data_IF_670220664474
#
_entry.id   IF_670220664474
#
_cell.length_a   1.000
_cell.length_b   1.000
_cell.length_c   1.000
_cell.angle_alpha   90.00
_cell.angle_beta   90.00
_cell.angle_gamma   90.00
#
_symmetry.space_group_name_H-M   'P 1'
#
loop_
_entity.id
_entity.type
_entity.pdbx_description
1 polymer ?
#
# COMPACT_ATOMS: atom_id res chain seq x y z
N UNK A 1 -3.93 9.24 -17.25
CA UNK A 1 -3.29 10.50 -17.15
C UNK A 1 -2.35 11.44 -17.58
N UNK A 2 -1.24 10.86 -17.28
CA UNK A 2 0.24 11.21 -17.82
C UNK A 2 0.52 11.28 -19.07
N UNK A 3 0.12 11.72 -20.06
CA UNK A 3 0.00 12.00 -21.80
C UNK A 3 1.19 12.92 -22.15
N UNK A 4 1.42 13.96 -20.78
CA UNK A 4 2.31 14.62 -21.06
C UNK A 4 3.20 14.93 -19.86
N UNK A 5 4.18 15.48 -19.72
CA UNK A 5 5.50 15.69 -18.52
C UNK A 5 4.55 16.13 -17.19
N UNK A 6 4.47 16.05 -16.33
CA UNK A 6 3.63 16.36 -15.11
C UNK A 6 4.38 17.47 -14.73
N UNK A 7 5.88 17.77 -15.11
CA UNK A 7 6.90 18.70 -14.51
C UNK A 7 6.65 19.13 -12.77
N UNK A 8 6.89 17.79 -11.99
CA UNK A 8 7.09 17.63 -10.84
C UNK A 8 8.52 18.55 -10.32
N UNK A 9 8.32 19.65 -8.96
CA UNK A 9 8.90 19.89 -8.24
C UNK A 9 9.96 19.28 -7.59
N UNK A 10 11.02 19.73 -7.46
CA UNK A 10 12.11 19.20 -6.58
C UNK A 10 11.34 17.96 -4.98
N UNK A 11 11.67 16.73 -5.02
CA UNK A 11 11.14 16.11 -3.91
C UNK A 11 11.40 16.26 -2.99
N UNK A 12 11.10 16.10 -1.48
CA UNK A 12 11.44 16.21 -0.27
C UNK A 12 11.26 14.77 0.36
N UNK A 13 12.16 14.31 1.24
CA UNK A 13 11.21 13.24 2.13
C UNK A 13 10.73 13.23 3.31
N UNK A 14 9.61 12.83 3.35
CA UNK A 14 8.85 12.91 4.19
C UNK A 14 8.80 12.74 5.69
N UNK A 15 8.33 12.79 6.59
CA UNK A 15 8.90 12.37 7.81
C UNK A 15 8.23 10.98 8.53
N UNK A 16 8.91 10.42 9.20
CA UNK A 16 8.22 9.28 9.35
C UNK A 16 7.02 8.97 10.13
N UNK A 17 6.24 10.19 10.80
CA UNK A 17 5.11 9.99 10.75
C UNK A 17 4.30 10.13 9.84
N UNK A 18 4.43 10.94 8.79
CA UNK A 18 3.50 11.09 7.97
C UNK A 18 3.61 9.88 6.84
N UNK A 19 4.84 9.20 6.53
CA UNK A 19 4.91 7.91 5.87
C UNK A 19 4.06 7.11 6.82
N UNK A 20 4.15 7.03 7.97
CA UNK A 20 2.95 5.67 8.90
C UNK A 20 1.67 6.26 8.12
N UNK A 21 1.10 6.78 8.02
CA UNK A 21 -0.28 7.61 8.19
C UNK A 21 -0.36 7.29 6.71
N UNK A 22 0.65 7.50 5.88
CA UNK A 22 0.40 7.31 4.07
C UNK A 22 0.35 5.45 3.87
N UNK A 23 1.26 4.86 4.94
CA UNK A 23 1.07 3.51 4.93
C UNK A 23 -0.30 3.07 5.20
N UNK A 24 -0.75 3.50 6.19
CA UNK A 24 -2.15 3.20 6.66
C UNK A 24 -3.55 3.69 5.97
N UNK A 25 -3.19 4.97 5.14
CA UNK A 25 -4.30 5.20 4.03
C UNK A 25 -4.01 4.12 3.15
N UNK A 26 -2.97 3.54 2.53
CA UNK A 26 -2.79 2.82 1.33
C UNK A 26 -3.55 1.65 2.12
N UNK A 27 -2.96 0.83 3.09
CA UNK A 27 -3.50 -0.42 3.59
C UNK A 27 -5.07 -0.26 3.87
N UNK A 28 -5.73 0.80 4.27
CA UNK A 28 -7.18 1.07 4.58
C UNK A 28 -8.35 1.10 3.10
N UNK A 29 -7.51 2.18 2.20
CA UNK A 29 -7.69 2.29 0.56
C UNK A 29 -8.15 1.09 0.08
N UNK A 30 -6.82 0.08 -0.26
CA UNK A 30 -7.00 -1.17 -0.72
C UNK A 30 -7.42 -2.41 -0.38
N UNK A 31 -7.75 -2.32 1.05
CA UNK A 31 -8.23 -3.28 1.84
C UNK A 31 -7.18 -4.58 2.15
N UNK A 32 -5.83 -3.90 2.09
CA UNK A 32 -5.03 -4.60 2.67
C UNK A 32 -4.75 -5.20 4.24
N UNK A 33 -4.60 -5.98 4.47
CA UNK A 33 -4.48 -6.41 6.33
C UNK A 33 -3.35 -5.88 6.63
N UNK A 34 -3.29 -4.23 7.08
CA UNK A 34 -1.91 -4.00 7.56
C UNK A 34 -0.96 -5.07 8.67
N UNK A 35 -1.66 -5.34 9.41
CA UNK A 35 -1.35 -6.10 10.73
C UNK A 35 -0.72 -7.46 10.42
N UNK A 36 -1.01 -8.54 9.41
CA UNK A 36 -0.20 -9.86 8.83
C UNK A 36 0.59 -9.40 8.09
N UNK A 37 1.01 -7.99 7.52
CA UNK A 37 2.22 -8.03 6.55
C UNK A 37 3.34 -7.99 7.27
N UNK A 38 4.48 -9.01 6.87
CA UNK A 38 5.58 -8.92 7.11
C UNK A 38 6.65 -7.49 6.49
N UNK A 39 7.63 -7.70 7.17
CA UNK A 39 8.43 -6.21 6.98
C UNK A 39 8.68 -5.77 5.16
N UNK A 40 9.05 -7.05 4.65
CA UNK A 40 8.80 -6.71 3.25
C UNK A 40 8.18 -6.42 2.81
N UNK A 41 7.06 -6.55 2.60
CA UNK A 41 5.77 -6.29 2.11
C UNK A 41 5.36 -4.67 2.05
N UNK A 42 5.51 -4.31 3.61
CA UNK A 42 5.30 -2.98 3.20
C UNK A 42 6.13 -2.02 3.32
N UNK A 43 7.50 -2.75 2.64
CA UNK A 43 8.91 -1.77 1.84
C UNK A 43 8.34 -2.14 0.61
N UNK A 44 7.53 -2.90 0.13
CA UNK A 44 7.46 -3.31 -1.16
C UNK A 44 6.00 -2.37 -1.60
N UNK A 45 5.45 -2.09 -0.63
CA UNK A 45 4.36 -1.59 -0.81
C UNK A 45 4.60 0.15 -0.92
N UNK A 46 5.30 0.59 0.41
CA UNK A 46 5.63 2.03 0.52
C UNK A 46 7.49 1.97 1.14
N UNK A 47 8.31 2.26 0.35
CA UNK A 47 9.87 2.67 0.81
C UNK A 47 9.75 3.32 1.70
N UNK A 48 11.20 2.89 2.35
CA UNK A 48 11.29 2.96 3.99
C UNK A 48 11.60 4.36 3.56
N UNK A 49 12.79 5.04 2.88
CA UNK A 49 12.74 6.26 2.44
C UNK A 49 11.37 6.75 1.83
N UNK A 50 10.93 7.68 1.83
CA UNK A 50 9.89 8.49 0.44
C UNK A 50 9.85 9.66 0.30
N UNK A 51 9.89 10.21 -0.76
CA UNK A 51 10.04 11.48 -1.07
C UNK A 51 8.44 11.71 -1.26
N UNK A 52 8.42 12.93 -1.40
CA UNK A 52 6.85 13.68 -1.79
C UNK A 52 7.65 15.12 -2.80
N UNK A 53 6.80 14.93 -3.97
CA UNK A 53 6.93 16.31 -4.90
C UNK A 53 5.72 16.45 -5.36
N UNK A 54 5.37 18.07 -5.12
CA UNK A 54 3.85 18.36 -5.55
C UNK A 54 4.41 18.65 -7.24
N UNK A 55 3.18 18.22 -8.36
CA UNK A 55 3.53 18.52 -9.95
C UNK A 55 1.88 19.35 -9.86
N UNK A 56 2.49 20.40 -11.51
CA UNK A 56 1.32 20.70 -12.19
C UNK A 56 1.65 20.00 -13.54
N UNK A 57 0.37 19.55 -14.36
CA UNK A 57 0.57 19.00 -15.68
C UNK A 57 0.07 20.21 -16.26
N UNK A 58 1.03 20.04 -17.46
CA UNK A 58 0.51 21.30 -18.84
C UNK A 58 -1.15 21.09 -18.79
N UNK A 59 -2.26 20.08 -18.63
CA UNK A 59 -3.12 19.57 -19.23
C UNK A 59 -4.23 20.15 -17.64
N UNK A 60 -3.33 21.07 -16.93
CA UNK A 60 -3.78 22.04 -15.64
C UNK A 60 -4.15 20.71 -14.21
N UNK A 61 -4.06 19.69 -14.54
CA UNK A 61 -3.78 18.73 -13.27
C UNK A 61 -2.47 18.67 -11.97
N UNK A 62 -3.43 19.11 -10.80
CA UNK A 62 -2.36 19.22 -9.59
C UNK A 62 -2.37 18.33 -8.92
N UNK A 63 -1.42 17.84 -8.20
CA UNK A 63 -1.22 16.97 -7.61
C UNK A 63 -0.07 16.67 -6.78
N UNK A 64 0.39 15.42 -6.30
CA UNK A 64 1.72 14.99 -5.36
C UNK A 64 2.01 13.15 -5.89
N UNK A 65 3.01 13.68 -6.09
CA UNK A 65 3.68 11.95 -6.54
C UNK A 65 4.99 11.88 -5.66
N UNK A 66 4.71 10.47 -5.01
CA UNK A 66 6.16 10.23 -3.93
C UNK A 66 6.29 9.36 -4.77
N UNK A 67 7.92 9.17 -4.38
CA UNK A 67 9.10 8.53 -4.93
C UNK A 67 10.20 7.92 -3.94
N UNK A 68 10.29 7.00 -4.79
CA UNK A 68 11.52 5.91 -3.74
C UNK A 68 12.97 7.08 -2.93
N UNK A 69 13.70 6.51 -2.62
CA UNK A 69 15.28 7.19 -2.48
C UNK A 69 16.10 7.65 -4.06
N UNK A 70 15.78 6.38 -4.90
CA UNK A 70 16.46 6.30 -6.15
C UNK A 70 15.98 7.62 -7.36
N UNK A 71 14.51 8.27 -6.73
CA UNK A 71 13.53 9.42 -7.43
C UNK A 71 12.61 8.08 -8.61
N UNK A 72 12.57 7.00 -8.17
CA UNK A 72 11.49 6.26 -9.01
C UNK A 72 10.45 6.75 -8.39
N UNK A 73 9.44 6.71 -9.30
CA UNK A 73 8.17 7.28 -8.71
C UNK A 73 7.06 5.82 -8.34
N UNK A 74 6.63 6.25 -7.01
CA UNK A 74 5.87 5.23 -6.32
C UNK A 74 4.45 4.90 -6.24
N UNK A 75 4.05 6.36 -5.61
CA UNK A 75 2.59 6.40 -5.89
C UNK A 75 2.25 8.12 -6.00
N UNK A 76 0.97 8.13 -6.61
CA UNK A 76 0.74 9.45 -6.97
C UNK A 76 -0.95 10.04 -7.14
N UNK A 77 -1.24 10.93 -6.60
CA UNK A 77 -2.46 11.65 -6.67
C UNK A 77 -2.81 12.58 -7.22
N UNK A 78 -4.14 13.28 -7.80
CA UNK A 78 -4.41 14.50 -8.17
C UNK A 78 -4.78 15.02 -6.51
N UNK A 79 -5.12 16.34 -6.16
CA UNK A 79 -6.00 16.98 -5.24
C UNK A 79 -7.34 16.74 -4.70
N UNK A 80 -7.65 15.77 -5.88
CA UNK A 80 -9.54 15.71 -5.53
C UNK A 80 -9.42 14.24 -6.21
N UNK A 81 -8.18 13.41 -5.67
CA UNK A 81 -8.55 12.05 -6.27
C UNK A 81 -8.08 10.87 -5.08
N UNK A 82 -8.57 9.71 -5.08
CA UNK A 82 -7.66 8.73 -4.20
C UNK A 82 -6.11 8.59 -4.25
N UNK A 83 -5.12 7.98 -3.69
CA UNK A 83 -3.62 7.77 -4.21
C UNK A 83 -4.02 6.64 -5.43
N UNK A 84 -3.01 6.38 -5.74
CA UNK A 84 -2.92 5.77 -6.97
C UNK A 84 -1.30 5.03 -7.13
N UNK A 85 -1.24 4.12 -7.32
CA UNK A 85 0.15 2.83 -7.42
C UNK A 85 0.90 3.43 -8.32
N UNK A 86 2.50 3.33 -8.90
CA UNK A 86 2.76 3.74 -10.10
C UNK A 86 2.75 2.27 -10.60
N UNK A 87 3.12 1.83 -11.58
CA UNK A 87 3.63 0.48 -12.05
C UNK A 87 4.83 -0.03 -11.41
N UNK A 88 5.74 0.61 -10.83
CA UNK A 88 7.09 0.03 -9.99
C UNK A 88 6.23 -0.50 -8.74
N UNK A 89 5.45 -0.03 -8.21
CA UNK A 89 4.89 -0.59 -7.03
C UNK A 89 4.15 -1.42 -7.35
N UNK A 90 3.39 -1.39 -8.31
CA UNK A 90 2.26 -2.98 -8.52
C UNK A 90 3.24 -3.72 -9.06
N UNK A 91 4.70 -3.80 -9.67
CA UNK A 91 5.41 -4.68 -9.49
C UNK A 91 6.65 -5.38 -8.56
N UNK A 92 6.31 -4.44 -7.52
CA UNK A 92 6.57 -5.23 -5.85
C UNK A 92 5.75 -5.52 -5.39
N UNK A 93 4.39 -5.38 -5.44
CA UNK A 93 3.48 -5.69 -4.68
C UNK A 93 1.73 -5.92 -5.48
N UNK A 94 2.18 -6.54 -6.29
CA UNK A 94 0.61 -6.83 -6.92
C UNK A 94 -0.43 -7.30 -6.84
N UNK A 95 -0.49 -7.92 -5.69
CA UNK A 95 -1.53 -8.33 -5.25
C UNK A 95 -2.54 -6.91 -4.27
N UNK A 96 -1.91 -5.94 -4.26
CA UNK A 96 -2.62 -5.04 -3.75
C UNK A 96 -3.79 -4.55 -4.76
N UNK A 97 -4.14 -4.85 -6.26
CA UNK A 97 -4.80 -4.42 -7.24
C UNK A 97 -6.21 -5.49 -7.74
N UNK A 98 -6.63 -5.46 -8.14
CA UNK A 98 -7.40 -6.19 -8.86
C UNK A 98 -7.20 -6.25 -9.96
N UNK A 99 -7.00 -7.69 -11.05
CA UNK A 99 -6.64 -7.13 -12.49
C UNK A 99 -7.40 -7.27 -12.99
N UNK A 100 -7.89 -6.96 -14.43
CA UNK A 100 -8.47 -7.03 -15.75
C UNK A 100 -7.79 -7.33 -17.19
N UNK A 101 -7.90 -8.94 -17.25
CA UNK A 101 -7.15 -9.30 -18.59
C UNK A 101 -7.73 -8.62 -19.83
N UNK A 102 -6.89 -8.37 -20.83
CA UNK A 102 -7.10 -8.03 -21.79
C UNK A 102 -6.55 -8.53 -23.40
N UNK A 103 -6.69 -8.35 -24.28
CA UNK A 103 -5.75 -8.70 -25.28
C UNK A 103 -4.66 -8.22 -25.18
N UNK A 104 -3.73 -8.89 -26.12
CA UNK A 104 -2.01 -8.04 -25.75
C UNK A 104 -2.20 -6.95 -26.70
N UNK A 105 -3.16 -6.69 -28.17
CA UNK A 105 -3.04 -5.32 -28.93
C UNK A 105 -3.79 -4.82 -28.12
N UNK A 106 -4.78 -4.89 -27.12
CA UNK A 106 -4.97 -3.84 -26.60
C UNK A 106 -4.34 -3.10 -25.99
N UNK A 107 -3.22 -3.87 -25.07
CA UNK A 107 -2.05 -2.68 -24.32
C UNK A 107 -1.66 -1.53 -24.66
N UNK A 108 -1.10 -1.84 -26.37
CA UNK A 108 -0.29 -1.15 -27.51
C UNK A 108 -1.30 0.17 -27.60
N UNK A 109 -2.84 0.06 -27.90
CA UNK A 109 -3.68 0.90 -27.71
C UNK A 109 -3.49 2.12 -26.35
N UNK A 110 -3.91 1.57 -25.36
CA UNK A 110 -3.64 1.98 -23.94
C UNK A 110 -2.35 2.84 -23.93
N UNK A 111 -1.58 2.37 -24.48
CA UNK A 111 -0.51 3.08 -24.45
C UNK A 111 0.05 4.71 -25.27
N UNK A 112 -1.14 4.60 -25.87
CA UNK A 112 -1.48 5.93 -26.91
C UNK A 112 -2.52 7.10 -25.88
N UNK A 113 -2.72 6.51 -24.34
CA UNK A 113 -3.72 7.15 -23.23
C UNK A 113 -5.14 6.56 -23.94
N UNK A 114 -5.64 5.46 -24.26
CA UNK A 114 -6.62 5.15 -24.71
C UNK A 114 -7.26 4.83 -23.54
N UNK A 115 -8.65 5.13 -23.15
CA UNK A 115 -9.09 4.18 -22.43
C UNK A 115 -9.81 2.59 -22.83
N UNK A 116 -9.37 2.00 -21.49
CA UNK A 116 -10.07 0.50 -21.88
C UNK A 116 -11.78 0.35 -22.06
N UNK A 117 -12.30 -0.08 -23.34
CA UNK A 117 -13.54 -0.72 -23.60
C UNK A 117 -13.82 -2.04 -23.25
N UNK A 118 -15.37 -2.18 -22.43
CA UNK A 118 -15.64 -3.49 -22.33
C UNK A 118 -15.32 -4.46 -23.37
N UNK A 119 -15.29 -4.17 -24.78
CA UNK A 119 -15.18 -5.28 -25.58
C UNK A 119 -13.18 -5.54 -25.66
N UNK A 120 -12.78 -4.95 -25.05
CA UNK A 120 -11.03 -4.98 -24.74
C UNK A 120 -10.81 -6.13 -23.65
N UNK A 121 -11.96 -5.90 -22.78
CA UNK A 121 -11.43 -7.09 -21.97
C UNK A 121 -12.28 -8.17 -22.23
N UNK A 122 -11.42 -9.35 -21.14
CA UNK A 122 -11.25 -11.06 -20.65
C UNK A 122 -11.95 -11.32 -20.01
N UNK A 123 -13.40 -11.82 -19.65
CA UNK A 123 -13.80 -12.63 -18.88
C UNK A 123 -13.37 -13.95 -17.68
N UNK A 124 -13.45 -14.03 -17.02
CA UNK A 124 -14.02 -13.82 -15.98
C UNK A 124 -13.22 -12.95 -15.31
N UNK A 125 -14.31 -11.53 -14.65
CA UNK A 125 -13.38 -10.36 -13.94
C UNK A 125 -13.15 -10.79 -12.39
N UNK A 126 -12.46 -10.26 -11.60
CA UNK A 126 -12.09 -9.96 -10.29
C UNK A 126 -13.39 -9.28 -9.92
N UNK A 127 -13.72 -10.36 -8.59
CA UNK A 127 -15.00 -10.16 -7.87
C UNK A 127 -14.47 -8.23 -7.40
N UNK A 128 -13.52 -7.83 -7.07
CA UNK A 128 -13.19 -6.69 -6.88
C UNK A 128 -13.17 -5.39 -7.61
N UNK A 129 -13.67 -5.64 -8.91
CA UNK A 129 -13.16 -4.95 -10.24
C UNK A 129 -14.61 -4.60 -10.28
N UNK A 130 -15.24 -3.26 -9.63
CA UNK A 130 -16.58 -2.91 -8.93
C UNK A 130 -15.96 -1.32 -9.52
N UNK A 131 -17.29 -0.82 -9.72
CA UNK A 131 -17.51 0.17 -10.25
C UNK A 131 -16.45 1.47 -9.18
N UNK A 132 -15.50 2.23 -9.41
CA UNK A 132 -14.58 3.01 -9.10
C UNK A 132 -13.41 2.56 -8.31
N UNK A 133 -13.72 1.29 -8.09
CA UNK A 133 -12.02 0.71 -8.26
C UNK A 133 -11.29 1.15 -8.56
N UNK A 134 -9.75 0.91 -8.27
CA UNK A 134 -8.11 0.75 -8.90
C UNK A 134 -8.15 -0.56 -8.98
N UNK A 135 -7.80 -0.81 -10.34
CA UNK A 135 -7.58 -1.79 -10.99
C UNK A 135 -6.47 -1.86 -12.16
N UNK A 136 -5.85 -3.22 -11.78
CA UNK A 136 -4.23 -3.11 -12.73
C UNK A 136 -4.88 -4.08 -14.04
N UNK A 137 -4.50 -3.60 -15.19
CA UNK A 137 -4.57 -4.16 -16.59
C UNK A 137 -3.52 -4.84 -17.30
N UNK A 138 -3.76 -6.14 -17.27
CA UNK A 138 -2.99 -6.83 -17.73
C UNK A 138 -3.19 -7.54 -19.48
N UNK A 139 -2.52 -8.09 -19.70
CA UNK A 139 -2.76 -9.01 -21.30
C UNK A 139 -2.62 -10.27 -20.96
N UNK A 140 -3.40 -11.27 -21.31
CA UNK A 140 -3.46 -12.75 -21.60
C UNK A 140 -2.19 -13.58 -21.71
N UNK A 141 -1.14 -12.91 -21.94
CA UNK A 141 0.20 -13.44 -22.23
C UNK A 141 0.78 -13.29 -20.81
N UNK A 142 1.05 -12.33 -20.29
CA UNK A 142 1.70 -12.07 -19.24
C UNK A 142 0.73 -11.37 -17.69
N UNK A 143 -0.55 -12.23 -17.41
CA UNK A 143 -1.29 -11.96 -16.64
C UNK A 143 -0.93 -11.67 -15.07
N UNK A 144 0.10 -11.94 -14.69
CA UNK A 144 1.10 -11.06 -13.51
C UNK A 144 1.06 -10.05 -13.63
N UNK A 145 1.90 -9.63 -14.69
CA UNK A 145 2.46 -7.84 -14.79
C UNK A 145 1.53 -7.07 -15.09
N UNK A 146 1.23 -6.07 -14.55
CA UNK A 146 0.33 -5.33 -14.50
C UNK A 146 0.87 -3.90 -15.64
N UNK A 147 0.65 -3.14 -16.72
CA UNK A 147 1.35 -2.89 -18.01
C UNK A 147 0.67 -1.21 -17.76
N UNK A 148 -1.12 -1.30 -17.34
CA UNK A 148 -1.62 -0.13 -17.18
C UNK A 148 -2.36 -0.15 -15.51
N UNK A 149 -2.36 1.06 -14.84
CA UNK A 149 -3.72 0.85 -13.68
C UNK A 149 -4.61 1.84 -14.22
N UNK A 150 -5.80 2.16 -13.73
CA UNK A 150 -6.98 2.81 -13.99
C UNK A 150 -7.96 2.95 -13.30
N UNK A 151 -9.02 3.46 -13.39
CA UNK A 151 -10.27 3.46 -12.09
C UNK A 151 -11.68 2.73 -13.26
N UNK A 152 -11.76 2.19 -12.35
CA UNK A 152 -13.08 1.07 -13.10
C UNK A 152 -14.09 1.76 -13.03
N UNK A 153 -14.79 1.70 -14.49
CA UNK A 153 -16.09 2.61 -14.63
C UNK A 153 -17.87 2.02 -14.73
N UNK A 154 -17.56 0.50 -14.62
CA UNK A 154 -18.56 -0.38 -14.92
C UNK A 154 -18.25 -1.27 -13.69
N UNK A 155 -19.34 -1.81 -12.98
CA UNK A 155 -19.40 -3.35 -12.23
C UNK A 155 -18.97 -4.44 -13.19
N UNK A 156 -17.59 -4.65 -13.24
CA UNK A 156 -17.40 -5.92 -13.88
C UNK A 156 -17.94 -6.85 -13.77
N UNK A 157 -17.67 -7.84 -12.38
CA UNK A 157 -18.11 -9.15 -12.48
C UNK A 157 -19.72 -9.27 -12.52
N UNK A 158 -20.32 -8.37 -13.12
CA UNK A 158 -21.93 -8.66 -13.91
C UNK A 158 -21.67 -9.01 -15.35
N UNK A 159 -20.78 -8.95 -15.44
CA UNK A 159 -20.51 -9.49 -17.15
C UNK A 159 -20.10 -10.94 -17.59
N UNK A 160 -21.08 -11.58 -18.07
CA UNK A 160 -20.26 -12.88 -18.19
C UNK A 160 -20.04 -12.85 -19.68
N UNK A 161 -20.21 -12.16 -21.03
CA UNK A 161 -19.80 -11.94 -21.84
C UNK A 161 -19.57 -10.42 -22.12
N UNK A 162 -18.40 -10.30 -22.91
CA UNK A 162 -18.44 -8.37 -23.13
C UNK A 162 -18.47 -8.17 -24.72
N UNK A 163 -18.57 -9.02 -25.67
CA UNK A 163 -18.78 -9.20 -27.16
C UNK A 163 -20.03 -8.62 -27.38
N UNK A 164 -20.26 -7.56 -28.12
CA UNK A 164 -21.18 -6.74 -28.91
C UNK A 164 -21.90 -5.98 -27.35
N UNK A 165 -20.94 -5.82 -26.65
CA UNK A 165 -21.00 -4.80 -25.52
C UNK A 165 -20.47 -3.46 -25.62
N UNK A 166 -20.82 -2.51 -24.94
CA UNK A 166 -19.90 -0.99 -25.22
C UNK A 166 -19.97 -0.27 -23.60
N UNK A 167 -18.83 0.47 -23.88
CA UNK A 167 -18.69 1.43 -22.82
C UNK A 167 -17.54 1.36 -22.27
N UNK A 168 -16.93 2.00 -21.70
CA UNK A 168 -15.78 2.53 -21.08
C UNK A 168 -15.41 1.26 -19.73
N UNK A 169 -14.67 0.61 -19.30
CA UNK A 169 -14.32 -0.46 -18.69
C UNK A 169 -13.73 0.18 -17.58
N UNK A 170 -12.56 0.85 -18.09
CA UNK A 170 -11.20 1.29 -17.01
C UNK A 170 -11.19 3.04 -17.70
N UNK A 171 -10.96 3.95 -17.10
CA UNK A 171 -10.35 5.11 -17.59
C UNK A 171 -9.12 4.91 -17.08
N UNK A 172 -7.86 5.28 -17.77
CA UNK A 172 -6.61 5.07 -17.87
C UNK A 172 -6.29 5.72 -17.14
N UNK A 173 -5.32 5.63 -16.16
CA UNK A 173 -4.48 6.35 -15.27
C UNK A 173 -3.19 6.73 -15.21
N UNK A 174 -2.63 5.55 -15.27
CA UNK A 174 -1.10 5.38 -15.68
C UNK A 174 -0.96 4.09 -16.28
N UNK A 175 0.52 3.91 -17.33
CA UNK A 175 0.63 3.20 -18.49
C UNK A 175 2.14 2.74 -18.66
N UNK A 176 3.05 1.67 -19.52
CA UNK A 176 3.88 1.77 -19.71
C UNK A 176 4.23 2.97 -20.60
N UNK A 177 5.31 3.16 -20.70
CA UNK A 177 5.90 4.67 -21.46
C UNK A 177 5.11 6.00 -21.44
N UNK A 178 4.54 5.75 -20.65
CA UNK A 178 3.85 7.29 -19.96
C UNK A 178 4.58 8.26 -19.68
N UNK A 179 4.54 9.78 -19.25
CA UNK A 179 5.21 10.60 -18.60
C UNK A 179 5.92 10.26 -16.79
N UNK A 180 4.74 9.74 -16.41
CA UNK A 180 5.08 9.18 -15.11
C UNK A 180 6.09 8.32 -15.09
N UNK A 181 5.90 7.53 -16.31
CA UNK A 181 6.71 6.15 -15.94
C UNK A 181 8.19 6.49 -16.24
N UNK A 182 8.23 7.88 -17.34
CA UNK A 182 9.66 8.21 -17.95
C UNK A 182 10.41 9.44 -16.91
N UNK A 183 9.74 9.00 -15.56
CA UNK A 183 10.43 10.37 -14.83
C UNK A 183 11.51 8.90 -13.68
N UNK A 184 11.24 7.89 -13.90
CA UNK A 184 12.34 7.05 -13.52
C UNK A 184 13.41 7.40 -14.78
N UNK A 185 14.36 7.78 -14.05
CA UNK A 185 15.73 8.37 -14.94
C UNK A 185 17.57 7.81 -14.28
N UNK A 186 16.97 7.41 -13.01
CA UNK A 186 18.73 6.91 -12.35
C UNK A 186 18.82 5.84 -12.60
N UNK A 187 17.32 4.95 -12.61
CA UNK A 187 17.59 2.93 -12.21
C UNK A 187 16.93 2.91 -13.71
N UNK A 188 17.73 2.13 -14.23
CA UNK A 188 16.78 1.18 -15.09
C UNK A 188 16.43 -0.21 -14.01
N UNK A 189 14.67 -0.21 -14.84
CA UNK A 189 14.10 -1.07 -14.03
C UNK A 189 13.36 -1.96 -15.12
N UNK A 190 13.89 -3.17 -15.27
CA UNK A 190 13.28 -3.91 -16.64
C UNK A 190 11.81 -4.38 -16.02
N UNK A 191 10.90 -3.90 -16.92
CA UNK A 191 9.35 -5.02 -17.03
C UNK A 191 9.66 -6.69 -16.45
N UNK A 192 9.28 -6.83 -15.55
CA UNK A 192 9.46 -8.10 -14.60
C UNK A 192 8.51 -9.26 -15.37
N UNK A 193 9.16 -10.50 -16.18
CA UNK A 193 8.53 -11.58 -17.03
C UNK A 193 7.09 -12.10 -16.38
N UNK A 194 7.53 -12.48 -14.96
CA UNK A 194 6.40 -12.52 -13.95
C UNK A 194 6.35 -12.11 -12.41
N UNK A 195 5.59 -11.33 -11.84
CA UNK A 195 5.26 -11.07 -10.72
C UNK A 195 4.79 -11.92 -9.42
N UNK A 196 5.02 -12.07 -8.13
CA UNK A 196 4.25 -12.93 -7.35
C UNK A 196 3.03 -11.90 -6.68
N UNK A 197 1.68 -12.59 -6.81
CA UNK A 197 0.80 -11.89 -6.53
C UNK A 197 -0.15 -12.71 -5.32
N UNK A 198 0.86 -12.90 -4.64
CA UNK A 198 -0.05 -13.61 -3.57
C UNK A 198 0.30 -12.33 -2.36
N UNK A 199 -0.41 -12.13 -1.03
CA UNK A 199 0.04 -11.27 -0.08
C UNK A 199 1.32 -11.82 0.61
N UNK A 200 2.32 -11.47 0.85
CA UNK A 200 3.01 -12.11 1.86
C UNK A 200 2.71 -11.92 3.48
N UNK A 201 2.33 -12.65 4.02
CA UNK A 201 1.51 -12.65 5.21
C UNK A 201 2.32 -13.14 6.07
N UNK A 202 2.40 -12.87 7.25
CA UNK A 202 3.49 -13.08 8.21
C UNK A 202 3.24 -15.09 9.08
N UNK A 203 4.39 -15.75 8.68
CA UNK A 203 4.46 -17.03 9.11
C UNK A 203 3.78 -16.94 10.69
N UNK A 204 2.43 -17.54 10.68
CA UNK A 204 1.86 -17.88 11.69
C UNK A 204 2.94 -18.59 12.59
N UNK A 205 3.46 -18.24 13.70
CA UNK A 205 3.95 -19.66 14.43
C UNK A 205 3.04 -20.42 14.33
N UNK A 206 2.89 -21.46 13.80
CA UNK A 206 2.32 -22.99 13.93
C UNK A 206 2.80 -23.68 15.68
N UNK A 207 2.18 -23.37 16.03
CA UNK A 207 2.74 -24.04 17.79
C UNK A 207 2.48 -25.66 17.35
N UNK A 208 3.33 -26.14 17.17
CA UNK A 208 3.42 -27.74 17.16
C UNK A 208 2.40 -28.69 17.82
N UNK A 209 1.15 -29.00 17.32
CA UNK A 209 0.64 -29.25 17.72
C UNK A 209 0.65 -30.80 17.79
N UNK A 210 0.26 -31.12 19.28
CA UNK A 210 0.63 -32.26 20.72
C UNK A 210 0.23 -33.29 19.29
N UNK A 211 1.39 -34.55 19.46
CA UNK A 211 0.78 -35.35 18.85
C UNK A 211 0.44 -36.52 19.41
N UNK A 212 -1.09 -37.03 19.45
CA UNK A 212 -1.39 -37.81 19.99
C UNK A 212 -0.82 -38.91 19.57
N UNK A 213 0.13 -39.51 20.44
CA UNK A 213 0.25 -41.00 19.79
C UNK A 213 -0.31 -41.68 20.30
N UNK A 214 -0.99 -42.60 19.66
CA UNK A 214 -1.84 -44.05 19.89
C UNK A 214 -0.91 -45.30 20.06
N UNK A 215 -0.98 -45.74 21.45
CA UNK A 215 -0.23 -46.52 22.29
C UNK A 215 -0.65 -48.37 21.01
N UNK A 216 0.83 -48.80 21.37
CA UNK A 216 0.40 -50.47 20.97
C UNK A 216 1.28 -50.86 21.48
N UNK A 217 1.43 -51.99 23.03
CA UNK A 217 2.59 -52.38 23.62
C UNK A 217 3.26 -53.75 23.17
N UNK A 218 4.17 -54.07 23.83
CA UNK A 218 5.04 -55.45 24.55
C UNK A 218 6.13 -55.63 23.84
N UNK A 219 7.53 -56.40 24.51
CA UNK A 219 7.23 -56.94 25.96
C UNK A 219 8.67 -56.76 26.41
N UNK A 220 9.32 -56.89 27.78
CA UNK A 220 9.91 -57.35 28.87
C UNK A 220 11.45 -56.71 28.56
N UNK A 221 12.15 -56.81 29.21
CA UNK A 221 12.73 -57.33 30.69
C UNK A 221 13.62 -56.72 31.91
N UNK A 222 13.54 -56.87 33.08
CA UNK A 222 13.85 -57.22 33.96
C UNK A 222 14.91 -55.67 35.08
N UNK A 223 14.97 -55.30 36.19
CA UNK A 223 16.02 -55.22 37.54
C UNK A 223 15.98 -53.72 37.78
N UNK A 224 15.82 -53.57 38.94
CA UNK A 224 15.74 -52.71 39.90
C UNK A 224 16.78 -52.80 40.54
N UNK A 225 17.16 -52.04 41.49
CA UNK A 225 17.00 -50.31 42.29
C UNK A 225 18.57 -49.98 42.49
N UNK A 226 18.26 -48.76 43.18
CA UNK A 226 18.42 -48.29 44.41
C UNK A 226 19.07 -46.50 44.80
N UNK A 227 19.03 -46.11 45.37
CA UNK A 227 19.37 -44.72 46.45
C UNK A 227 20.32 -44.14 46.26
N UNK A 228 20.43 -42.44 46.64
CA UNK A 228 19.94 -41.92 47.64
C UNK A 228 20.57 -40.38 47.32
N UNK A 229 20.22 -39.02 47.99
CA UNK A 229 20.26 -38.19 48.45
C UNK A 229 21.46 -37.17 47.93
N UNK A 230 21.67 -36.23 48.18
CA UNK A 230 21.20 -35.07 49.42
C UNK A 230 21.54 -34.07 48.71
N UNK A 231 20.74 -32.89 48.99
CA UNK A 231 21.09 -31.48 49.37
C UNK A 231 22.06 -30.61 49.54
N UNK A 232 21.87 -29.29 49.37
CA UNK A 232 22.49 -28.28 50.06
C UNK A 232 23.58 -28.01 49.59
N UNK A 233 24.29 -26.70 49.42
CA UNK A 233 23.69 -25.17 50.08
C UNK A 233 24.11 -23.74 49.81
N UNK A 234 23.74 -22.67 49.38
CA UNK A 234 24.38 -21.03 49.64
C UNK A 234 25.89 -20.90 50.04
N UNK A 235 26.13 -19.44 49.08
CA UNK A 235 26.39 -18.07 50.05
C UNK A 235 26.81 -17.38 48.53
N UNK A 236 26.02 -16.33 48.69
CA UNK A 236 25.65 -15.20 48.96
C UNK A 236 27.43 -13.65 48.90
N UNK A 237 27.23 -13.32 47.77
CA UNK A 237 27.91 -11.70 48.83
C UNK A 237 27.24 -10.05 47.40
N UNK A 238 26.37 -9.53 47.63
CA UNK A 238 26.28 -8.15 48.01
C UNK A 238 26.85 -7.18 47.80
N UNK A 239 26.55 -6.07 47.20
CA UNK A 239 27.06 -4.69 47.23
C UNK A 239 25.89 -3.70 47.06
N UNK A 240 25.14 -3.61 48.19
CA UNK A 240 24.66 -2.05 48.71
C UNK A 240 25.98 -1.21 48.61
N UNK A 241 25.62 -0.09 48.47
CA UNK A 241 24.39 1.20 48.96
C UNK A 241 25.23 2.74 48.16
N UNK A 242 24.34 3.59 47.90
CA UNK A 242 24.28 4.44 48.13
C UNK A 242 25.12 6.26 47.69
N UNK A 243 24.82 7.32 47.54
CA UNK A 243 23.54 8.27 47.38
C UNK A 243 23.91 9.76 46.67
N UNK A 244 23.07 10.12 45.96
CA UNK A 244 22.26 11.48 45.83
C UNK A 244 23.51 12.75 45.79
N UNK A 245 22.73 14.29 45.76
CA UNK A 245 21.84 14.71 44.48
C UNK A 245 22.87 16.05 44.14
N UNK A 246 21.99 16.58 43.45
CA UNK A 246 21.76 18.24 43.16
C UNK A 246 22.20 18.99 41.66
N UNK A 247 21.21 19.77 41.01
CA UNK A 247 20.49 21.11 40.78
C UNK A 247 20.10 21.66 39.67
N UNK A 248 18.75 22.32 40.36
CA UNK A 248 17.76 23.16 40.11
C UNK A 248 18.04 24.07 38.54
N UNK A 249 16.54 23.67 38.15
CA UNK A 249 15.37 25.02 37.43
C UNK A 249 16.22 25.40 35.89
N UNK A 250 14.72 26.22 35.39
CA UNK A 250 13.25 26.20 35.13
C UNK A 250 13.49 25.60 33.76
N UNK A 251 11.72 25.40 34.00
CA UNK A 251 11.21 25.72 32.27
C UNK A 251 10.81 26.56 32.17
N UNK A 252 10.91 27.25 30.75
CA UNK A 252 10.20 28.35 30.07
C UNK A 252 9.56 27.83 28.78
N UNK A 253 7.91 28.19 29.16
CA UNK A 253 7.41 28.51 27.88
C UNK A 253 5.64 28.02 27.77
N UNK A 254 4.95 28.87 28.18
CA UNK A 254 3.68 29.48 27.87
C UNK A 254 3.26 30.75 27.90
N UNK A 255 2.90 30.54 26.71
CA UNK A 255 1.68 31.53 25.48
C UNK A 255 1.18 31.42 24.80
N UNK A 256 -0.06 31.71 24.79
CA UNK A 256 -0.98 31.84 23.48
C UNK A 256 -1.42 30.52 22.69
N UNK A 257 -2.36 29.66 22.93
CA UNK A 257 -3.74 30.71 22.73
C UNK A 257 -5.26 29.72 22.84
N UNK A 258 -5.72 30.69 23.81
CA UNK A 258 -6.97 30.36 24.52
C UNK A 258 -7.87 31.52 24.42
N UNK A 259 -7.93 31.79 23.22
CA UNK A 259 -9.71 32.41 22.70
C UNK A 259 -10.26 31.42 21.82
N UNK A 260 -11.44 30.93 22.68
CA UNK A 260 -12.57 31.55 22.63
C UNK A 260 -13.61 31.41 20.78
N UNK A 261 -14.26 29.95 20.65
CA UNK A 261 -15.67 29.87 20.76
C UNK A 261 -16.81 31.59 20.47
N UNK A 262 -16.88 31.73 18.68
CA UNK A 262 -18.12 32.14 17.99
C UNK A 262 -18.95 31.24 17.82
N UNK A 263 -20.18 30.99 18.87
CA UNK A 263 -21.30 30.53 18.24
C UNK A 263 -21.97 31.07 17.54
N UNK A 264 -23.04 30.37 16.62
CA UNK A 264 -24.05 30.85 15.90
C UNK A 264 -25.37 32.26 16.20
N UNK A 265 -24.84 33.08 15.40
CA UNK A 265 -25.91 34.32 16.04
C UNK A 265 -25.79 35.65 15.02
N UNK A 266 -25.78 35.22 13.77
CA UNK A 266 -25.66 36.54 13.27
C UNK A 266 -26.04 36.74 11.27
N UNK A 267 -26.83 35.65 11.05
CA UNK A 267 -26.96 35.84 9.83
C UNK A 267 -28.63 35.48 9.76
N UNK A 268 -29.02 36.86 10.07
CA UNK A 268 -30.63 36.90 9.88
C UNK A 268 -30.82 38.49 9.41
N UNK A 269 -30.07 39.62 9.06
CA UNK A 269 -29.75 40.63 8.07
C UNK A 269 -29.36 41.13 7.02
N UNK A 270 -29.27 40.53 6.02
CA UNK A 270 -28.78 40.63 4.67
C UNK A 270 -29.64 40.24 3.60
N UNK A 271 -30.68 39.58 3.83
CA UNK A 271 -31.67 39.36 2.57
C UNK A 271 -33.20 40.44 2.59
N UNK A 272 -32.72 41.67 3.18
CA UNK A 272 -34.05 42.39 2.65
C UNK A 272 -33.60 43.72 2.34
N UNK A 273 -32.80 43.91 1.20
CA UNK A 273 -32.47 44.93 0.22
C UNK A 273 -32.30 44.98 -0.79
N UNK A 274 -32.53 44.45 -1.91
CA UNK A 274 -33.10 44.58 -2.88
C UNK A 274 -34.25 43.39 -3.65
N UNK A 275 -35.38 43.84 -4.38
CA UNK A 275 -36.44 42.91 -5.31
C UNK A 275 -36.82 41.59 -4.57
#
# INVERSE_FOLDING_TARGET
>A
MFKKDPQPKASANIKSSERRKLLSGICNSYGIPQNDLNKEAELNILPSTTKQASYQSVQGHKGTIYFDENETPTWFKTRDSQLYPSLFTCWKAAYILPKIITHPHVIRVLSGGADLMLPGTVPPFDPRAVKGSIVGIVDSANPTVIKAIGRCKLNLPQFTLVIGRTGIAVEVMHHLDDELYKLNKFVDIPIPEQVVDEVPLKEQDQEPKPNEENHSTEDKHDEQPIHDKEEQEATQDDRTAVNDPDSDEPDVDNIAEELTTLTVEEILIADNKNR
#
